data_IF_490696465750
#
_entry.id   IF_490696465750
#
_cell.length_a   1.000
_cell.length_b   1.000
_cell.length_c   1.000
_cell.angle_alpha   90.00
_cell.angle_beta   90.00
_cell.angle_gamma   90.00
#
_symmetry.space_group_name_H-M   'P 1'
#
loop_
_entity.id
_entity.type
_entity.pdbx_description
1 polymer ?
#
# COMPACT_ATOMS: atom_id res chain seq x y z
N UNK A 1 9.08 -12.18 -5.65
CA UNK A 1 8.20 -12.18 -4.36
C UNK A 1 7.28 -11.33 -3.96
N UNK A 2 6.33 -11.82 -3.56
CA UNK A 2 5.07 -11.04 -3.36
C UNK A 2 5.53 -9.50 -2.84
N UNK A 3 4.95 -8.23 -2.94
CA UNK A 3 5.39 -6.95 -2.10
C UNK A 3 4.38 -7.14 -0.95
N UNK A 4 4.94 -6.17 -0.13
CA UNK A 4 4.44 -6.05 1.42
C UNK A 4 3.92 -4.72 1.41
N UNK A 5 3.30 -4.39 2.28
CA UNK A 5 2.91 -2.87 2.91
C UNK A 5 3.51 -2.07 3.44
N UNK A 6 5.09 -2.75 3.79
CA UNK A 6 6.22 -1.80 4.25
C UNK A 6 7.25 -1.68 2.87
N UNK A 7 7.05 -2.20 1.59
CA UNK A 7 7.82 -1.74 0.49
C UNK A 7 7.31 -0.86 -0.12
N UNK A 8 5.64 -0.38 -0.14
CA UNK A 8 4.70 0.03 -0.91
C UNK A 8 4.47 1.33 -0.18
N UNK A 9 4.49 1.60 1.41
CA UNK A 9 4.40 2.53 2.11
C UNK A 9 4.52 3.74 1.43
N UNK A 10 5.88 4.12 1.18
CA UNK A 10 6.12 5.42 0.37
C UNK A 10 5.29 6.09 -1.02
N UNK A 11 4.68 4.73 -1.63
CA UNK A 11 4.10 5.60 -2.76
C UNK A 11 2.67 5.74 -1.90
N UNK A 12 2.33 4.33 -0.76
CA UNK A 12 0.81 4.32 -0.44
C UNK A 12 0.54 6.15 0.45
N UNK A 13 1.59 6.47 1.30
CA UNK A 13 1.46 7.79 2.03
C UNK A 13 2.07 8.74 0.95
N UNK A 14 2.05 8.54 -0.21
CA UNK A 14 1.94 9.64 -1.32
C UNK A 14 0.76 9.96 -1.66
N UNK A 15 -0.07 8.91 -2.15
CA UNK A 15 -1.50 8.64 -2.35
C UNK A 15 -2.40 9.33 -1.12
N UNK A 16 -2.18 8.65 -0.26
CA UNK A 16 -3.01 9.07 0.91
C UNK A 16 -2.47 10.83 0.97
N UNK A 17 -1.06 11.52 1.33
CA UNK A 17 -1.15 12.71 1.24
C UNK A 17 -2.01 13.69 0.54
N UNK A 18 -1.96 13.60 -1.10
CA UNK A 18 -3.02 14.17 -1.85
C UNK A 18 -4.28 13.99 -2.20
N UNK A 19 -5.07 12.11 -1.71
CA UNK A 19 -5.93 12.12 -1.35
C UNK A 19 -7.03 12.57 -0.52
N UNK A 20 -6.51 12.31 0.95
CA UNK A 20 -6.59 12.54 1.95
C UNK A 20 -6.31 13.55 2.94
N UNK A 21 -5.05 13.58 3.02
CA UNK A 21 -4.16 14.18 4.03
C UNK A 21 -3.71 13.07 4.97
N UNK A 22 -4.06 11.75 4.44
CA UNK A 22 -3.48 10.66 4.94
C UNK A 22 -5.05 10.50 6.24
N UNK A 23 -5.91 11.01 6.12
CA UNK A 23 -6.97 10.69 6.71
C UNK A 23 -7.76 9.77 6.40
N UNK A 24 -8.36 8.75 7.40
CA UNK A 24 -8.99 7.22 7.04
C UNK A 24 -10.50 7.80 7.46
N UNK A 25 -11.11 8.43 7.46
CA UNK A 25 -12.23 9.42 8.13
C UNK A 25 -12.78 10.01 6.76
N UNK A 26 -12.01 10.25 5.90
CA UNK A 26 -12.53 11.78 5.10
C UNK A 26 -13.39 11.25 3.78
N UNK A 27 -14.36 11.98 3.48
CA UNK A 27 -15.09 11.49 2.73
C UNK A 27 -14.97 12.94 1.27
N UNK A 28 -15.58 12.70 -0.14
CA UNK A 28 -15.05 13.75 -1.03
C UNK A 28 -16.18 14.87 -0.50
N UNK A 29 -15.25 16.07 -0.20
CA UNK A 29 -15.61 17.27 -0.03
C UNK A 29 -17.09 17.85 -0.72
N UNK A 30 -17.78 16.88 -1.48
CA UNK A 30 -18.65 17.57 -2.36
C UNK A 30 -20.19 16.88 -1.80
N UNK A 31 -19.83 15.98 -0.59
CA UNK A 31 -21.24 15.01 -0.34
C UNK A 31 -21.63 16.27 0.94
N UNK A 32 -22.56 16.78 0.64
CA UNK A 32 -23.70 16.93 1.66
C UNK A 32 -23.56 16.49 3.10
N UNK A 33 -23.28 17.18 4.04
CA UNK A 33 -22.76 17.54 5.48
C UNK A 33 -23.99 16.51 6.54
N UNK A 34 -24.60 16.36 6.01
CA UNK A 34 -25.62 15.46 6.37
C UNK A 34 -25.99 14.09 5.90
N UNK A 35 -25.37 14.28 5.14
CA UNK A 35 -24.93 12.75 4.58
C UNK A 35 -23.55 12.05 4.91
N UNK A 36 -22.86 12.64 5.37
CA UNK A 36 -21.31 12.07 6.09
C UNK A 36 -21.68 11.06 6.75
N UNK A 37 -20.86 10.20 7.46
CA UNK A 37 -20.87 8.99 8.26
C UNK A 37 -20.20 9.77 9.24
N UNK A 38 -20.59 9.25 10.52
CA UNK A 38 -19.88 9.92 11.94
C UNK A 38 -18.54 9.62 11.85
N UNK A 39 -18.26 8.40 11.59
CA UNK A 39 -17.32 7.73 11.98
C UNK A 39 -17.48 6.67 10.38
N UNK A 40 -16.50 6.86 9.26
CA UNK A 40 -16.08 5.95 8.43
C UNK A 40 -15.74 4.52 9.04
N UNK A 41 -14.30 4.74 9.47
CA UNK A 41 -13.80 3.86 9.93
C UNK A 41 -14.95 2.59 10.81
N UNK A 42 -15.67 3.24 11.43
CA UNK A 42 -16.52 2.13 12.30
C UNK A 42 -17.34 1.52 11.08
N UNK A 43 -17.83 2.20 9.98
CA UNK A 43 -18.53 0.94 9.24
C UNK A 43 -18.01 -0.36 8.73
N UNK A 44 -18.73 -1.03 8.62
CA UNK A 44 -18.36 -2.55 7.76
C UNK A 44 -18.26 -2.18 6.44
N UNK A 45 -17.69 -3.06 5.56
CA UNK A 45 -17.54 -2.52 4.46
C UNK A 45 -18.83 -2.66 3.33
N UNK A 46 -19.75 -3.31 3.85
CA UNK A 46 -21.66 -3.55 3.41
C UNK A 46 -22.09 -2.24 3.41
N UNK A 47 -21.93 -1.67 4.86
CA UNK A 47 -22.12 -0.19 5.18
C UNK A 47 -21.89 1.03 4.38
N UNK A 48 -20.15 0.67 4.25
CA UNK A 48 -19.72 1.66 3.38
C UNK A 48 -20.01 1.76 2.11
N UNK A 49 -20.08 0.92 1.24
CA UNK A 49 -20.90 0.11 -0.05
C UNK A 49 -21.94 0.99 -0.35
N UNK A 50 -23.24 0.59 1.00
CA UNK A 50 -24.41 1.23 0.99
C UNK A 50 -24.87 2.62 0.60
N UNK A 51 -23.83 3.22 1.64
CA UNK A 51 -23.84 4.69 2.03
C UNK A 51 -23.41 4.98 0.36
N UNK A 52 -21.81 4.63 0.19
CA UNK A 52 -21.54 4.84 -1.41
C UNK A 52 -22.80 5.12 -1.87
N UNK A 53 -23.73 4.19 -2.30
CA UNK A 53 -24.99 4.11 -3.36
C UNK A 53 -25.94 5.45 -2.86
N UNK A 54 -26.39 5.10 -1.21
CA UNK A 54 -27.25 6.45 -1.19
C UNK A 54 -26.56 7.99 -1.25
N UNK A 55 -25.23 8.14 -1.33
CA UNK A 55 -24.78 9.57 -1.46
C UNK A 55 -25.01 9.81 -3.43
N UNK A 56 -24.86 8.57 -3.70
CA UNK A 56 -24.72 9.04 -5.42
C UNK A 56 -25.61 9.10 -5.74
N UNK A 57 -26.74 8.12 -5.04
CA UNK A 57 -28.42 8.39 -5.66
C UNK A 57 -29.01 10.05 -5.34
N UNK A 58 -28.16 10.58 -4.34
CA UNK A 58 -28.77 11.93 -3.84
C UNK A 58 -27.93 12.88 -4.17
N UNK A 59 -27.48 12.57 -5.47
CA UNK A 59 -26.57 13.80 -7.06
C UNK A 59 -25.43 13.48 -6.23
N UNK A 60 -24.39 13.14 -5.48
CA UNK A 60 -23.10 13.55 -5.04
C UNK A 60 -22.63 13.00 -6.80
N UNK A 61 -21.29 13.75 -7.21
CA UNK A 61 -20.86 13.61 -7.87
C UNK A 61 -19.80 12.80 -7.69
N UNK A 62 -19.33 12.22 -6.80
CA UNK A 62 -18.53 11.31 -5.95
C UNK A 62 -18.62 10.62 -4.76
N UNK A 63 -18.19 9.30 -4.96
CA UNK A 63 -18.55 8.63 -3.21
C UNK A 63 -17.24 8.25 -2.65
N UNK A 64 -15.97 9.27 -2.87
CA UNK A 64 -14.31 8.65 -2.45
C UNK A 64 -15.14 9.03 -0.94
N UNK A 65 -14.44 7.70 -0.78
CA UNK A 65 -14.19 7.45 1.21
C UNK A 65 -12.63 6.98 1.08
N UNK A 66 -12.01 7.64 2.57
CA UNK A 66 -11.07 6.76 3.46
C UNK A 66 -9.63 7.95 3.06
N UNK A 67 -8.61 7.17 3.21
CA UNK A 67 -7.25 7.63 2.90
C UNK A 67 -6.90 7.28 1.38
N UNK A 68 -7.78 6.43 0.37
CA UNK A 68 -7.18 6.42 -0.60
C UNK A 68 -8.42 6.72 -1.92
N UNK A 69 -9.13 7.23 -1.27
CA UNK A 69 -10.30 8.14 -1.93
C UNK A 69 -11.55 6.88 -2.20
N UNK A 70 -11.20 5.82 -2.05
CA UNK A 70 -11.98 4.45 -2.37
C UNK A 70 -13.73 4.74 -3.17
N UNK A 71 -13.92 5.03 -4.63
CA UNK A 71 -15.68 4.74 -4.68
C UNK A 71 -16.17 3.60 -5.08
N UNK A 72 -17.34 4.19 -4.90
CA UNK A 72 -18.41 2.92 -5.43
C UNK A 72 -17.98 1.87 -6.22
N UNK A 73 -17.68 1.97 -7.40
CA UNK A 73 -17.51 0.92 -8.45
C UNK A 73 -16.32 0.02 -7.92
N UNK A 74 -15.34 1.19 -7.28
CA UNK A 74 -13.74 0.59 -7.20
C UNK A 74 -14.14 -0.42 -5.84
N UNK A 75 -14.35 0.11 -5.00
CA UNK A 75 -14.86 -0.82 -3.74
C UNK A 75 -15.76 -2.28 -4.15
N UNK A 76 -16.42 -2.01 -4.86
CA UNK A 76 -17.38 -3.58 -5.36
C UNK A 76 -16.61 -3.88 -6.41
N UNK A 77 -15.82 -3.60 -7.16
CA UNK A 77 -14.50 -4.68 -7.72
C UNK A 77 -13.70 -5.00 -7.19
N UNK A 78 -13.39 -4.73 -6.03
CA UNK A 78 -12.31 -4.87 -5.08
C UNK A 78 -13.05 -6.05 -4.10
N UNK A 79 -14.02 -5.89 -3.88
CA UNK A 79 -14.89 -6.96 -3.26
C UNK A 79 -15.27 -8.13 -3.86
N UNK A 80 -15.66 -7.94 -4.83
CA UNK A 80 -15.51 -9.15 -6.26
C UNK A 80 -14.28 -9.44 -6.01
N UNK A 81 -13.44 -8.96 -6.74
CA UNK A 81 -11.78 -9.77 -7.00
C UNK A 81 -11.23 -10.74 -6.08
N UNK A 82 -11.27 -9.86 -4.61
CA UNK A 82 -11.11 -10.70 -3.15
C UNK A 82 -11.25 -11.80 -2.23
N UNK A 83 -12.74 -11.18 -2.57
CA UNK A 83 -13.65 -11.86 -1.57
C UNK A 83 -13.89 -11.74 -0.38
N UNK A 84 -13.17 -10.23 -0.04
CA UNK A 84 -13.13 -9.59 1.66
C UNK A 84 -14.16 -10.03 1.93
N UNK A 85 -14.07 -10.10 3.19
CA UNK A 85 -15.34 -10.66 4.16
C UNK A 85 -16.05 -8.60 4.12
N UNK A 86 -17.08 -8.82 3.98
CA UNK A 86 -18.28 -7.08 3.51
C UNK A 86 -18.48 -6.95 5.20
N UNK A 87 -18.59 -7.72 5.95
CA UNK A 87 -19.01 -7.43 7.55
C UNK A 87 -17.44 -7.17 8.08
N UNK A 88 -16.21 -7.05 8.03
CA UNK A 88 -14.86 -6.75 8.45
C UNK A 88 -15.08 -5.32 8.19
N UNK A 89 -14.89 -4.53 9.24
CA UNK A 89 -14.77 -2.87 9.54
C UNK A 89 -13.76 -2.40 8.02
N UNK A 90 -14.33 -1.05 7.85
CA UNK A 90 -13.81 -0.34 6.45
C UNK A 90 -12.68 0.39 7.44
N UNK A 91 -12.23 -0.22 8.27
CA UNK A 91 -10.90 0.24 9.21
C UNK A 91 -9.57 0.63 8.20
N UNK A 92 -8.69 1.46 9.02
CA UNK A 92 -6.79 1.19 8.32
C UNK A 92 -6.24 0.71 7.91
N UNK A 93 -6.77 -0.86 8.68
CA UNK A 93 -6.09 -2.13 7.64
C UNK A 93 -6.44 -2.35 6.69
N UNK A 94 -8.04 -2.52 6.72
CA UNK A 94 -8.94 -2.50 5.42
C UNK A 94 -8.58 -1.67 4.45
N UNK A 95 -8.44 -0.42 4.83
CA UNK A 95 -8.16 0.29 3.78
C UNK A 95 -7.17 0.37 3.13
N UNK A 96 -5.78 -0.10 3.49
CA UNK A 96 -4.44 -0.39 3.34
C UNK A 96 -4.72 -1.97 2.47
N UNK A 97 -5.07 -2.38 2.31
CA UNK A 97 -5.17 -3.62 2.09
C UNK A 97 -5.95 -3.62 0.46
N UNK A 98 -6.98 -2.80 0.67
CA UNK A 98 -7.63 -2.08 -0.28
C UNK A 98 -6.77 -1.09 -1.42
N UNK A 99 -5.99 -0.32 -0.71
CA UNK A 99 -4.94 0.22 -1.71
C UNK A 99 -3.60 -0.50 -2.34
N UNK A 100 -3.40 -1.22 -1.43
CA UNK A 100 -2.30 -2.55 -1.83
C UNK A 100 -2.85 -3.25 -3.08
N UNK A 101 -3.89 -3.59 -3.18
CA UNK A 101 -4.82 -4.33 -3.76
C UNK A 101 -5.09 -3.32 -5.69
N UNK A 102 -4.87 -2.10 -5.22
CA UNK A 102 -5.12 -1.06 -6.52
C UNK A 102 -3.67 -0.66 -7.35
N UNK A 103 -2.72 -0.99 -6.46
CA UNK A 103 -1.39 -1.15 -6.91
C UNK A 103 -1.07 -2.11 -7.52
N UNK A 104 -1.53 -3.40 -7.12
CA UNK A 104 -1.05 -4.61 -7.77
C UNK A 104 -2.15 -4.81 -9.10
N UNK A 105 -3.17 -4.36 -9.23
CA UNK A 105 -3.81 -4.05 -10.37
C UNK A 105 -3.36 -3.14 -11.49
N UNK A 106 -2.57 -2.29 -10.78
CA UNK A 106 -1.87 -1.44 -11.83
C UNK A 106 -0.38 -1.32 -12.19
N UNK A 107 -0.24 -2.82 -11.76
CA UNK A 107 1.02 -3.57 -12.23
C UNK A 107 2.62 -2.82 -11.14
N UNK A 108 2.22 -2.67 -10.18
CA UNK A 108 3.53 -2.14 -9.17
C UNK A 108 4.20 -3.60 -8.94
N UNK A 109 3.64 -4.94 -8.41
CA UNK A 109 4.33 -5.49 -8.77
C UNK A 109 5.54 -6.00 -10.12
N UNK A 110 5.00 -6.01 -10.85
CA UNK A 110 5.71 -5.67 -12.00
C UNK A 110 7.35 -4.76 -12.87
N UNK A 111 6.77 -3.73 -12.03
CA UNK A 111 7.70 -2.32 -11.66
C UNK A 111 8.37 -2.83 -10.44
N UNK A 112 8.38 -3.28 -9.92
CA UNK A 112 9.31 -3.75 -8.63
C UNK A 112 10.18 -4.58 -9.02
N UNK A 113 9.88 -5.41 -9.95
CA UNK A 113 10.55 -6.83 -10.31
C UNK A 113 11.40 -6.24 -11.82
N UNK A 114 10.69 -5.08 -12.25
CA UNK A 114 11.81 -4.22 -13.49
C UNK A 114 11.34 -4.40 -14.74
N UNK A 115 10.08 -4.93 -14.71
CA UNK A 115 9.58 -4.76 -15.93
C UNK A 115 8.87 -4.29 -16.56
N UNK A 116 8.27 -2.93 -15.54
CA UNK A 116 7.45 -1.71 -16.21
C UNK A 116 8.51 -0.89 -15.49
N UNK A 117 8.80 0.08 -16.55
CA UNK A 117 10.00 1.45 -16.03
C UNK A 117 8.77 2.43 -15.28
N UNK A 118 9.58 3.39 -14.47
CA UNK A 118 9.36 4.77 -13.63
C UNK A 118 7.62 5.13 -13.95
N UNK A 119 8.47 5.75 -15.53
CA UNK A 119 7.34 6.76 -16.35
C UNK A 119 5.73 5.79 -16.65
N UNK A 120 6.07 4.46 -17.28
CA UNK A 120 4.74 3.67 -17.57
C UNK A 120 4.49 3.38 -15.85
N UNK A 121 4.99 2.98 -14.78
CA UNK A 121 4.35 3.00 -13.70
C UNK A 121 3.33 4.37 -13.04
N UNK A 122 4.13 5.73 -13.03
CA UNK A 122 3.36 6.46 -12.78
C UNK A 122 2.16 7.18 -13.96
N UNK A 123 2.32 6.95 -15.00
CA UNK A 123 0.90 6.93 -15.89
C UNK A 123 -0.26 6.17 -15.54
N UNK A 124 0.42 4.69 -14.99
CA UNK A 124 -0.67 3.78 -14.38
C UNK A 124 -1.20 4.09 -13.03
N UNK A 125 -0.31 4.82 -12.47
CA UNK A 125 -1.00 5.60 -11.17
C UNK A 125 -1.60 6.29 -11.31
N UNK A 126 -1.52 7.39 -12.14
CA UNK A 126 -2.56 8.39 -12.96
C UNK A 126 -3.74 8.38 -13.44
N UNK A 127 -3.75 7.09 -13.65
CA UNK A 127 -5.07 6.19 -14.28
C UNK A 127 -5.90 5.93 -13.15
N UNK A 128 -5.54 5.89 -12.24
CA UNK A 128 -5.96 5.59 -10.96
C UNK A 128 -6.39 6.70 -9.92
N UNK A 129 -5.76 7.48 -9.44
CA UNK A 129 -5.64 8.58 -8.60
C UNK A 129 -5.36 10.05 -9.49
N UNK A 130 -6.56 11.02 -9.56
CA UNK A 130 -6.60 11.81 -10.51
C UNK A 130 -5.45 13.19 -9.65
N UNK A 131 -5.15 12.58 -8.81
CA UNK A 131 -4.07 14.22 -8.15
C UNK A 131 -2.53 13.41 -8.81
N UNK A 132 -2.49 12.66 -9.17
CA UNK A 132 -0.66 11.88 -9.52
C UNK A 132 -0.96 12.75 -11.05
N UNK A 133 0.39 12.91 -11.51
CA UNK A 133 0.68 13.70 -12.30
C UNK A 133 1.32 12.35 -13.71
N UNK A 134 1.00 12.76 -15.04
CA UNK A 134 1.60 12.20 -16.07
C UNK A 134 2.85 12.16 -16.31
N UNK A 135 3.80 11.35 -16.72
CA UNK A 135 5.13 11.30 -16.85
C UNK A 135 6.02 12.91 -17.80
N UNK A 136 5.22 12.66 -19.26
CA UNK A 136 5.40 13.30 -20.22
C UNK A 136 4.38 13.66 -20.97
N UNK A 137 4.22 14.68 -21.76
CA UNK A 137 3.21 15.13 -23.05
C UNK A 137 2.34 14.43 -23.36
N UNK A 138 1.20 13.70 -23.46
CA UNK A 138 0.36 12.65 -23.91
C UNK A 138 -0.93 13.49 -23.98
N UNK A 139 -1.79 11.90 -24.70
CA UNK A 139 -3.05 12.02 -24.77
C UNK A 139 -4.10 11.83 -23.32
N UNK A 140 -4.51 12.94 -22.98
CA UNK A 140 -5.09 12.53 -21.42
C UNK A 140 -6.22 11.41 -21.98
N UNK A 141 -7.28 11.68 -20.91
CA UNK A 141 -8.42 11.36 -21.03
C UNK A 141 -9.78 11.87 -21.80
N UNK A 142 -9.59 13.55 -22.02
CA UNK A 142 -10.34 14.04 -23.19
C UNK A 142 -9.74 15.12 -23.91
N UNK A 143 -8.24 15.55 -23.63
CA UNK A 143 -7.37 15.98 -24.32
C UNK A 143 -6.11 16.34 -24.46
N UNK A 144 -5.01 16.31 -25.37
CA UNK A 144 -3.20 16.86 -24.90
C UNK A 144 -3.40 17.23 -23.53
N UNK A 145 -2.34 16.85 -22.65
CA UNK A 145 -2.18 16.95 -21.26
C UNK A 145 -0.68 17.19 -21.41
N UNK A 146 0.31 17.97 -20.56
CA UNK A 146 1.73 18.29 -20.92
C UNK A 146 1.88 17.47 -19.35
N UNK A 147 3.29 16.90 -19.44
CA UNK A 147 3.96 16.72 -18.17
C UNK A 147 3.41 17.29 -16.56
N UNK A 148 3.33 16.39 -15.58
CA UNK A 148 3.09 17.24 -14.06
C UNK A 148 1.53 17.05 -14.03
N UNK A 149 0.48 17.70 -15.26
CA UNK A 149 -0.73 17.33 -14.90
C UNK A 149 -1.59 16.41 -15.72
N UNK A 150 -3.14 16.50 -14.45
CA UNK A 150 -3.65 14.84 -14.52
C UNK A 150 -4.07 14.21 -15.68
N UNK A 151 -4.21 12.89 -15.49
CA UNK A 151 -4.92 11.90 -16.57
C UNK A 151 -5.79 12.73 -16.93
N UNK A 152 -6.50 13.21 -16.42
CA UNK A 152 -8.05 13.41 -16.30
C UNK A 152 -8.33 15.70 -16.41
N UNK A 153 -6.74 15.73 -16.51
CA UNK A 153 -6.82 17.29 -17.22
C UNK A 153 -8.02 18.02 -17.78
N UNK A 154 -9.03 18.97 -17.97
CA UNK A 154 -9.99 19.32 -18.96
C UNK A 154 -11.33 19.04 -18.26
N UNK A 155 -11.32 17.98 -17.53
CA UNK A 155 -12.82 18.29 -16.85
C UNK A 155 -13.54 18.95 -15.82
N UNK A 156 -12.76 19.63 -15.30
CA UNK A 156 -13.07 21.14 -14.55
C UNK A 156 -12.87 20.46 -12.81
N UNK A 157 -13.10 19.09 -12.88
CA UNK A 157 -12.65 18.29 -11.29
C UNK A 157 -11.42 17.98 -11.03
N UNK A 158 -10.52 17.23 -11.71
CA UNK A 158 -9.53 16.73 -11.53
C UNK A 158 -8.79 17.68 -12.18
N UNK A 159 -7.41 17.46 -10.79
CA UNK A 159 -6.16 17.92 -10.77
C UNK A 159 -5.09 17.39 -10.13
N UNK A 160 -3.70 17.32 -10.55
CA UNK A 160 -3.05 16.72 -10.45
C UNK A 160 -1.89 17.88 -9.46
N UNK A 161 -1.49 16.59 -7.98
CA UNK A 161 -1.20 17.80 -6.81
C UNK A 161 0.03 17.34 -6.56
N UNK A 162 0.32 15.75 -6.91
CA UNK A 162 1.87 15.56 -6.55
C UNK A 162 2.56 15.89 -7.61
N UNK A 163 4.06 16.07 -7.46
CA UNK A 163 4.91 16.55 -8.58
C UNK A 163 5.29 15.13 -9.34
N UNK A 164 5.97 15.26 -10.54
CA UNK A 164 6.89 13.98 -10.94
C UNK A 164 7.95 13.78 -10.03
N UNK A 165 8.64 14.32 -9.24
CA UNK A 165 9.90 13.97 -8.47
C UNK A 165 9.54 13.73 -7.48
N UNK A 166 8.61 13.82 -6.67
CA UNK A 166 7.86 13.48 -5.64
C UNK A 166 7.52 11.59 -5.82
N UNK A 167 6.64 11.28 -7.09
CA UNK A 167 6.82 9.94 -7.06
C UNK A 167 7.22 9.29 -7.86
N UNK A 168 8.56 9.77 -8.55
CA UNK A 168 9.73 8.96 -9.29
C UNK A 168 10.24 8.66 -7.59
N UNK A 169 10.56 9.40 -6.75
CA UNK A 169 11.83 9.30 -5.42
C UNK A 169 10.77 7.93 -4.47
N UNK A 170 9.07 8.12 -4.75
CA UNK A 170 8.18 7.59 -3.73
C UNK A 170 9.08 6.16 -4.62
N UNK A 171 8.80 6.03 -5.82
CA UNK A 171 8.85 4.93 -6.65
C UNK A 171 10.02 3.88 -6.36
N UNK A 172 11.19 5.06 -6.32
CA UNK A 172 12.02 4.37 -6.28
C UNK A 172 12.79 4.00 -4.77
N UNK A 173 12.19 4.55 -4.00
CA UNK A 173 12.15 4.05 -2.23
C UNK A 173 11.61 2.74 -2.57
N UNK A 174 10.81 2.52 -2.92
CA UNK A 174 9.93 1.16 -3.06
C UNK A 174 10.45 -0.08 -3.51
N UNK A 175 11.28 0.68 -4.93
CA UNK A 175 12.02 -0.54 -5.56
C UNK A 175 13.16 -0.43 -4.21
N UNK A 176 13.81 0.26 -4.30
CA UNK A 176 15.21 -0.20 -2.86
C UNK A 176 14.54 -1.24 -2.08
N UNK A 177 13.44 -0.89 -1.45
CA UNK A 177 12.92 -1.29 -0.31
C UNK A 177 12.38 -2.81 -0.42
N UNK A 178 12.19 -3.26 -1.77
CA UNK A 178 11.68 -4.54 -2.43
C UNK A 178 13.45 -5.33 -2.74
N UNK A 179 14.41 -4.41 -2.97
CA UNK A 179 15.62 -5.50 -3.64
C UNK A 179 16.11 -5.44 -2.09
N UNK A 180 15.96 -4.74 -0.86
CA UNK A 180 17.35 -5.18 -0.09
C UNK A 180 16.38 -6.27 0.60
N UNK A 181 17.29 -7.27 0.82
CA UNK A 181 17.20 -8.40 1.72
C UNK A 181 16.66 -7.80 3.41
N UNK A 182 15.93 -8.35 3.82
CA UNK A 182 15.02 -7.89 5.17
C UNK A 182 16.40 -7.80 5.91
N UNK A 183 17.21 -6.91 6.55
CA UNK A 183 18.35 -7.23 7.22
C UNK A 183 18.09 -8.18 8.32
N UNK A 184 18.84 -9.12 8.46
CA UNK A 184 18.99 -10.51 9.07
C UNK A 184 19.53 -9.99 10.40
N UNK A 185 18.50 -9.56 11.25
CA UNK A 185 18.87 -9.57 12.77
C UNK A 185 20.21 -9.83 13.01
N UNK A 186 20.75 -8.99 13.62
CA UNK A 186 22.98 -9.16 14.14
C UNK A 186 22.89 -10.73 14.77
N UNK A 187 23.40 -11.44 14.15
CA UNK A 187 24.29 -12.90 14.95
C UNK A 187 24.94 -12.08 16.47
N UNK A 188 24.23 -12.84 16.92
CA UNK A 188 25.28 -12.60 18.45
C UNK A 188 26.81 -12.72 17.52
N UNK A 189 27.59 -12.09 18.45
CA UNK A 189 28.87 -11.45 18.44
C UNK A 189 29.24 -13.66 18.67
N UNK A 190 30.23 -14.31 17.85
CA UNK A 190 30.94 -14.92 18.42
C UNK A 190 31.71 -15.05 19.33
N UNK A 191 31.21 -16.27 20.29
CA UNK A 191 31.51 -16.37 21.74
C UNK A 191 33.30 -16.26 21.40
N UNK A 192 34.12 -15.42 22.17
CA UNK A 192 35.45 -16.07 22.35
C UNK A 192 35.43 -17.03 23.08
N UNK A 193 36.55 -18.13 21.97
CA UNK A 193 36.76 -18.87 23.26
C UNK A 193 38.43 -18.50 23.67
N UNK A 194 38.28 -18.68 25.13
CA UNK A 194 39.08 -18.43 26.06
C UNK A 194 39.99 -20.17 25.53
N UNK A 195 40.84 -20.08 25.55
CA UNK A 195 41.86 -21.11 25.32
C UNK A 195 42.02 -22.31 27.15
N UNK A 196 41.65 -22.85 27.20
CA UNK A 196 41.97 -24.15 28.17
C UNK A 196 43.24 -24.35 28.44
N UNK A 197 43.62 -24.28 30.08
CA UNK A 197 44.94 -24.57 30.16
C UNK A 197 45.52 -26.08 30.30
N UNK A 198 45.80 -26.72 30.04
CA UNK A 198 46.63 -27.94 30.21
C UNK A 198 46.85 -28.37 31.26
N UNK A 199 46.10 -29.51 32.12
CA UNK A 199 46.33 -30.50 33.16
C UNK A 199 46.73 -32.07 33.04
N UNK A 200 48.03 -31.94 32.40
CA UNK A 200 48.95 -33.42 32.67
C UNK A 200 47.96 -34.24 34.14
N UNK A 201 48.07 -35.56 34.25
CA UNK A 201 48.24 -36.46 35.43
C UNK A 201 46.96 -37.25 35.25
N UNK A 202 46.12 -38.50 35.23
CA UNK A 202 47.63 -39.80 35.36
C UNK A 202 47.18 -40.61 35.99
N UNK A 203 46.94 -42.12 35.40
CA UNK A 203 46.74 -43.12 36.00
C UNK A 203 45.05 -44.23 35.64
N UNK A 204 45.25 -44.87 35.75
CA UNK A 204 44.53 -46.29 36.07
C UNK A 204 43.09 -46.53 36.52
N UNK A 205 42.85 -47.46 35.47
CA UNK A 205 42.28 -49.06 35.92
C UNK A 205 41.13 -49.46 35.96
N UNK A 206 40.46 -50.19 35.37
CA UNK A 206 39.14 -51.47 36.30
C UNK A 206 37.83 -51.00 36.22
N UNK A 207 37.07 -50.99 35.38
CA UNK A 207 36.16 -52.37 34.96
C UNK A 207 35.47 -52.48 36.38
N UNK A 208 33.73 -52.51 35.25
CA UNK A 208 32.92 -53.44 35.41
C UNK A 208 31.94 -53.29 36.83
N UNK A 209 30.86 -54.24 36.36
CA UNK A 209 29.36 -54.76 37.15
C UNK A 209 28.37 -53.34 37.36
N UNK A 210 27.58 -53.91 36.60
CA UNK A 210 26.38 -54.92 36.67
C UNK A 210 25.14 -54.31 37.28
N UNK A 211 24.18 -54.60 37.30
CA UNK A 211 22.79 -54.88 37.85
C UNK A 211 21.50 -53.80 37.85
N UNK A 212 20.40 -53.80 37.00
CA UNK A 212 19.18 -53.97 37.81
C UNK A 212 18.49 -53.21 38.75
N UNK A 213 17.47 -52.57 38.84
CA UNK A 213 16.06 -53.02 37.88
C UNK A 213 15.24 -51.82 37.24
#
# INVERSE_FOLDING_TARGET
MAFTLKHAEPILDLIGKYESRGDYEIVWGGIQKSLRPVSLTAMTIAQVMEWQNNVVARGAKSSAAGKYQIIRKTLQGIVAATGINVARKFDKAAQDEMGMHLLRQRGFQRFLDGQVDADDMMLALAKEWASFPVPSAMKGASRQILAGQSYYAGDGLNKAHATIAEVERSLAICRERYRSPAVTKPSAPAGSLLPIPAILIGGAIIAAFVFFM
#
